data_IF_801615620807
#
_entry.id   IF_801615620807
#
_cell.length_a   1.000
_cell.length_b   1.000
_cell.length_c   1.000
_cell.angle_alpha   90.00
_cell.angle_beta   90.00
_cell.angle_gamma   90.00
#
_symmetry.space_group_name_H-M   'P 1'
#
loop_
_entity.id
_entity.type
_entity.pdbx_description
1 polymer ?
#
# COMPACT_ATOMS: atom_id res chain seq x y z
N UNK A 1 12.22 2.56 -46.31
CA UNK A 1 12.62 3.47 -45.34
C UNK A 1 12.48 2.82 -43.47
N UNK A 2 14.28 2.95 -43.22
CA UNK A 2 14.09 1.92 -42.17
C UNK A 2 14.00 2.61 -40.74
N UNK A 3 13.52 2.28 -39.94
CA UNK A 3 13.85 2.73 -38.49
C UNK A 3 14.45 1.77 -37.76
N UNK A 4 15.20 1.96 -37.26
CA UNK A 4 15.94 1.30 -36.12
C UNK A 4 15.77 1.33 -34.13
N UNK A 5 15.43 0.54 -33.38
CA UNK A 5 15.75 0.32 -32.58
C UNK A 5 15.03 0.88 -31.21
N UNK A 6 14.28 0.46 -30.52
CA UNK A 6 13.90 0.21 -29.03
C UNK A 6 13.88 -1.09 -28.56
N UNK A 7 14.53 -1.37 -27.54
CA UNK A 7 14.86 -2.35 -26.27
C UNK A 7 14.04 -2.82 -25.61
N UNK A 8 13.10 -4.22 -25.49
CA UNK A 8 12.73 -4.24 -24.42
C UNK A 8 11.22 -4.36 -24.28
N UNK A 9 10.13 -4.58 -25.06
CA UNK A 9 9.30 -5.33 -24.20
C UNK A 9 8.92 -6.78 -25.15
N UNK A 10 9.06 -7.78 -24.44
CA UNK A 10 8.52 -8.95 -25.06
C UNK A 10 6.97 -8.51 -24.52
N UNK A 11 6.16 -8.20 -26.11
CA UNK A 11 4.91 -8.92 -25.75
C UNK A 11 4.19 -9.54 -25.05
N UNK A 12 3.87 -9.27 -23.80
CA UNK A 12 2.92 -9.93 -23.59
C UNK A 12 1.71 -10.15 -24.01
N UNK A 13 1.76 -11.20 -25.17
CA UNK A 13 0.36 -11.39 -25.74
C UNK A 13 0.07 -12.71 -25.82
N UNK A 14 -1.35 -12.21 -25.09
CA UNK A 14 -1.72 -13.39 -23.64
C UNK A 14 -2.86 -13.19 -23.75
N UNK A 15 -3.87 -14.03 -23.16
CA UNK A 15 -4.81 -14.13 -22.45
C UNK A 15 -5.30 -14.38 -21.13
N UNK A 16 -5.94 -13.97 -20.29
CA UNK A 16 -6.46 -14.95 -19.10
C UNK A 16 -6.63 -15.95 -19.03
N UNK A 17 -6.32 -17.50 -17.94
CA UNK A 17 -6.63 -18.81 -18.06
C UNK A 17 -8.13 -18.59 -17.04
N UNK A 18 -9.18 -19.27 -17.67
CA UNK A 18 -10.32 -19.08 -17.16
C UNK A 18 -10.11 -19.81 -15.32
N UNK A 19 -9.06 -20.84 -15.90
CA UNK A 19 -9.28 -21.97 -14.95
C UNK A 19 -7.91 -21.99 -13.71
N UNK A 20 -7.31 -20.38 -13.59
CA UNK A 20 -6.44 -19.71 -13.45
C UNK A 20 -7.00 -18.44 -12.30
N UNK A 21 -6.50 -18.03 -11.17
CA UNK A 21 -7.03 -17.06 -10.52
C UNK A 21 -6.07 -15.57 -11.10
N UNK A 22 -4.71 -16.42 -10.96
CA UNK A 22 -3.45 -15.58 -11.08
C UNK A 22 -2.67 -15.92 -12.07
N UNK A 23 -2.88 -15.19 -13.36
CA UNK A 23 -2.22 -16.45 -15.25
C UNK A 23 -0.81 -15.56 -14.79
N UNK A 24 -0.05 -14.88 -14.08
CA UNK A 24 1.10 -14.40 -14.25
C UNK A 24 1.94 -14.73 -13.09
N UNK A 25 1.46 -14.70 -12.31
CA UNK A 25 2.35 -15.86 -10.56
C UNK A 25 3.03 -14.65 -10.18
N UNK A 26 1.67 -13.97 -9.59
CA UNK A 26 2.07 -12.45 -9.48
C UNK A 26 2.10 -12.29 -7.61
N UNK A 27 0.70 -12.75 -7.62
CA UNK A 27 0.13 -12.56 -6.69
C UNK A 27 -0.81 -11.56 -6.40
N UNK A 28 -1.29 -11.66 -7.18
CA UNK A 28 -2.58 -10.46 -7.52
C UNK A 28 -3.96 -11.31 -8.21
N UNK A 29 -4.67 -11.49 -8.19
CA UNK A 29 -6.12 -12.12 -9.38
C UNK A 29 -6.09 -11.55 -10.35
N UNK A 30 -6.49 -12.16 -11.22
CA UNK A 30 -7.30 -11.12 -12.48
C UNK A 30 -8.06 -10.45 -11.98
N UNK A 31 -8.92 -10.73 -11.19
CA UNK A 31 -10.53 -10.57 -11.41
C UNK A 31 -10.13 -9.02 -10.27
N UNK A 32 -9.04 -8.89 -9.74
CA UNK A 32 -8.57 -7.85 -8.99
C UNK A 32 -8.17 -6.84 -10.13
N UNK A 33 -7.14 -7.10 -10.83
CA UNK A 33 -6.55 -6.50 -11.95
C UNK A 33 -7.13 -5.83 -12.25
N UNK A 34 -8.28 -6.96 -13.63
CA UNK A 34 -9.09 -5.56 -14.02
C UNK A 34 -9.97 -4.59 -13.32
N UNK A 35 -10.60 -5.15 -12.47
CA UNK A 35 -11.40 -4.00 -11.32
C UNK A 35 -10.85 -2.29 -11.45
N UNK A 36 -8.98 -3.02 -10.95
CA UNK A 36 -8.57 -1.42 -10.41
C UNK A 36 -7.69 -1.23 -11.84
N UNK A 37 -7.58 -1.85 -12.99
CA UNK A 37 -7.13 -1.06 -13.84
C UNK A 37 -7.30 0.35 -14.61
N UNK A 38 -6.29 0.81 -14.94
CA UNK A 38 -6.61 2.71 -15.41
C UNK A 38 -5.87 2.76 -16.27
N UNK A 39 -6.20 3.56 -17.72
CA UNK A 39 -5.08 3.61 -18.89
C UNK A 39 -4.25 4.75 -17.91
N UNK A 40 -3.44 4.62 -17.94
CA UNK A 40 -2.22 5.48 -17.31
C UNK A 40 -1.48 6.40 -18.88
N UNK A 41 -2.61 7.65 -19.23
CA UNK A 41 -2.63 8.44 -20.42
C UNK A 41 -0.97 8.59 -20.63
N UNK A 42 -0.30 8.98 -19.53
CA UNK A 42 0.84 9.51 -19.62
C UNK A 42 2.63 9.00 -20.00
N UNK A 43 2.05 7.06 -19.54
CA UNK A 43 2.97 5.79 -19.81
C UNK A 43 2.03 5.28 -20.76
N UNK A 44 0.96 5.42 -21.36
CA UNK A 44 0.32 4.98 -22.45
C UNK A 44 0.44 3.46 -22.41
N UNK A 45 0.24 3.31 -20.95
CA UNK A 45 -0.34 1.22 -20.36
C UNK A 45 -1.20 1.72 -19.09
N UNK A 46 -1.53 0.40 -19.11
CA UNK A 46 -2.91 -0.29 -17.84
C UNK A 46 -1.78 -0.23 -17.06
N UNK A 47 -2.33 0.72 -15.66
CA UNK A 47 -1.74 0.32 -14.05
C UNK A 47 -1.80 -1.16 -13.40
N UNK A 48 -2.53 -1.61 -13.87
CA UNK A 48 -2.94 -3.41 -13.52
C UNK A 48 -3.11 -4.18 -14.98
N UNK A 49 -2.28 -5.26 -14.96
CA UNK A 49 -2.87 -6.00 -15.99
C UNK A 49 -2.15 -7.70 -16.02
N UNK A 50 -3.02 -8.33 -16.09
CA UNK A 50 -3.20 -9.74 -15.85
C UNK A 50 -2.05 -10.74 -16.04
N UNK A 51 -1.25 -10.30 -16.99
CA UNK A 51 -0.50 -10.65 -17.99
C UNK A 51 0.95 -10.32 -17.45
N UNK A 52 0.75 -9.38 -17.10
CA UNK A 52 2.42 -8.39 -16.42
C UNK A 52 2.60 -8.45 -15.04
N UNK A 53 3.04 -9.56 -14.55
CA UNK A 53 3.97 -9.93 -13.25
C UNK A 53 4.39 -8.78 -12.73
N UNK A 54 5.38 -8.14 -13.80
CA UNK A 54 6.17 -6.77 -13.25
C UNK A 54 5.46 -5.90 -12.40
N UNK A 55 4.47 -5.57 -13.06
CA UNK A 55 3.35 -4.57 -12.24
C UNK A 55 2.83 -4.71 -11.27
N UNK A 56 2.73 -5.75 -10.22
CA UNK A 56 2.68 -5.51 -8.72
C UNK A 56 3.65 -4.82 -8.04
N UNK A 57 5.22 -4.11 -8.80
CA UNK A 57 6.03 -3.63 -8.03
C UNK A 57 5.55 -2.35 -8.50
N UNK A 58 4.53 -1.94 -9.51
CA UNK A 58 4.39 -0.29 -9.27
C UNK A 58 3.58 0.42 -8.54
N UNK A 59 3.31 1.60 -8.47
CA UNK A 59 2.70 2.16 -7.13
C UNK A 59 1.59 3.30 -8.54
N UNK A 60 0.15 2.90 -8.30
CA UNK A 60 -0.46 3.79 -9.25
C UNK A 60 -0.45 4.97 -9.60
N UNK A 61 -1.81 5.39 -8.37
CA UNK A 61 -1.70 6.42 -7.55
C UNK A 61 -0.11 7.77 -6.71
N UNK A 62 1.05 6.85 -6.92
CA UNK A 62 1.84 7.34 -6.33
C UNK A 62 2.42 7.78 -4.61
N UNK A 63 1.54 6.89 -4.12
CA UNK A 63 1.36 7.34 -2.50
C UNK A 63 2.64 6.63 -1.89
N UNK A 64 3.50 5.57 -2.39
CA UNK A 64 4.53 4.58 -1.58
C UNK A 64 4.23 3.34 -1.17
N UNK A 65 2.77 2.95 -1.74
CA UNK A 65 2.45 1.67 -2.17
C UNK A 65 2.05 1.24 -2.93
N UNK A 66 2.67 -0.32 -2.30
CA UNK A 66 2.67 -0.71 -4.27
C UNK A 66 1.48 -1.64 -4.77
N UNK A 67 1.13 -1.75 -5.78
CA UNK A 67 -0.01 -2.94 -6.31
C UNK A 67 -0.40 -4.14 -5.70
N UNK A 68 1.03 -4.31 -5.42
CA UNK A 68 0.97 -6.01 -5.03
C UNK A 68 0.39 -6.10 -3.07
N UNK A 69 1.06 -4.73 -2.45
CA UNK A 69 1.37 -4.17 -1.00
C UNK A 69 -0.52 -4.11 -1.05
N UNK A 70 -0.81 -3.52 -1.67
CA UNK A 70 -2.44 -3.45 -1.82
C UNK A 70 -3.77 -3.85 -1.72
N UNK A 71 -3.19 -5.02 -2.87
CA UNK A 71 -4.10 -6.18 -2.82
C UNK A 71 -3.35 -7.17 -1.57
N UNK A 72 -2.68 -7.18 -1.12
CA UNK A 72 -1.98 -8.35 -0.12
C UNK A 72 -2.99 -7.27 1.51
N UNK A 73 -3.23 -6.31 1.38
CA UNK A 73 -3.75 -5.92 2.15
C UNK A 73 -4.99 -6.50 3.19
N UNK A 74 -5.49 -7.41 1.86
CA UNK A 74 -6.64 -7.81 2.05
C UNK A 74 -6.68 -9.08 3.38
N UNK A 75 -7.48 -9.32 4.16
CA UNK A 75 -7.62 -10.26 5.57
C UNK A 75 -7.43 -11.55 4.35
N UNK A 76 -6.66 -12.78 4.79
CA UNK A 76 -6.34 -14.01 4.12
C UNK A 76 -7.38 -14.64 3.97
N UNK A 77 -8.85 -15.10 4.85
CA UNK A 77 -9.93 -14.96 4.87
C UNK A 77 -10.60 -15.20 3.66
N UNK A 78 -10.38 -13.91 2.93
CA UNK A 78 -10.91 -13.50 1.90
C UNK A 78 -10.70 -13.75 0.26
N UNK A 79 -9.33 -13.65 0.83
CA UNK A 79 -8.18 -14.10 -0.43
C UNK A 79 -8.69 -15.15 -1.50
N UNK A 80 -8.42 -14.98 -2.44
CA UNK A 80 -8.56 -15.40 -4.20
C UNK A 80 -7.64 -16.49 -3.80
N UNK A 81 -6.25 -16.25 -3.27
CA UNK A 81 -5.00 -17.10 -3.74
C UNK A 81 -4.95 -17.67 -2.54
N UNK A 82 -4.15 -18.92 -2.06
CA UNK A 82 -3.98 -19.18 -0.96
C UNK A 82 -2.35 -19.09 -0.69
N UNK A 83 -2.15 -17.85 -0.56
CA UNK A 83 -1.17 -17.17 0.12
C UNK A 83 -1.14 -16.78 1.42
N UNK A 84 0.28 -17.08 1.87
CA UNK A 84 0.61 -16.62 3.02
C UNK A 84 1.63 -15.39 3.29
N UNK A 85 1.37 -14.49 2.35
CA UNK A 85 2.25 -13.29 2.18
C UNK A 85 1.70 -11.95 1.60
N UNK A 86 1.25 -11.21 3.06
CA UNK A 86 0.50 -9.81 3.26
C UNK A 86 1.06 -8.87 3.85
N UNK A 87 0.61 -7.89 3.70
CA UNK A 87 0.67 -6.44 4.07
C UNK A 87 0.08 -6.29 5.66
N UNK A 88 1.37 -5.62 6.30
CA UNK A 88 2.15 -5.15 6.42
C UNK A 88 3.54 -6.01 6.46
N UNK A 89 3.75 -7.03 6.91
CA UNK A 89 4.37 -8.07 7.09
C UNK A 89 5.09 -8.26 6.45
N UNK A 90 5.16 -8.22 4.89
CA UNK A 90 6.03 -8.09 3.79
C UNK A 90 5.80 -7.02 2.60
N UNK A 91 6.82 -6.16 2.11
CA UNK A 91 7.16 -4.82 1.47
C UNK A 91 7.69 -5.01 0.02
N UNK A 92 7.15 -4.55 -0.61
CA UNK A 92 8.33 -4.22 -1.51
C UNK A 92 9.06 -3.64 -1.58
N UNK A 93 10.41 -3.58 -1.69
CA UNK A 93 11.72 -3.01 -1.59
C UNK A 93 12.79 -3.25 -2.66
N UNK A 94 13.72 -2.36 -3.10
CA UNK A 94 14.94 -2.62 -4.14
C UNK A 94 16.02 -3.12 -3.22
N UNK A 95 16.22 -4.26 -3.76
CA UNK A 95 17.68 -4.58 -3.38
C UNK A 95 18.29 -4.97 -4.60
N UNK A 96 19.47 -3.67 -4.70
CA UNK A 96 20.36 -3.62 -6.06
C UNK A 96 19.89 -3.01 -6.98
N UNK A 97 19.42 -3.33 -7.91
CA UNK A 97 18.76 -3.04 -8.91
C UNK A 97 17.28 -3.64 -9.61
N UNK A 98 17.21 -4.57 -8.54
CA UNK A 98 15.69 -5.29 -8.56
C UNK A 98 14.63 -5.35 -7.64
N UNK A 99 13.18 -4.93 -7.62
CA UNK A 99 12.24 -5.20 -6.69
C UNK A 99 12.35 -6.85 -6.64
N UNK A 100 12.10 -6.71 -4.99
CA UNK A 100 11.95 -7.82 -3.96
C UNK A 100 11.29 -7.71 -2.61
N UNK A 101 9.98 -9.00 -2.63
CA UNK A 101 9.40 -8.73 -1.33
C UNK A 101 10.41 -9.13 -0.66
N UNK A 102 10.14 -8.38 0.66
CA UNK A 102 10.92 -8.30 1.74
C UNK A 102 10.18 -8.53 3.10
N UNK A 103 10.52 -9.35 3.94
CA UNK A 103 9.60 -9.28 5.90
C UNK A 103 10.21 -8.35 6.37
N UNK A 104 9.39 -7.63 6.98
CA UNK A 104 9.77 -6.35 7.91
C UNK A 104 10.25 -7.04 9.30
N UNK A 105 11.26 -7.18 9.95
CA UNK A 105 11.85 -7.74 11.06
C UNK A 105 11.30 -7.08 12.09
N UNK A 106 10.46 -6.61 12.02
CA UNK A 106 9.87 -5.83 13.44
C UNK A 106 8.50 -5.94 13.89
N UNK A 107 7.81 -6.72 13.07
CA UNK A 107 6.81 -7.24 12.48
C UNK A 107 6.76 -8.50 12.57
N UNK A 108 6.42 -8.85 13.83
CA UNK A 108 6.27 -10.37 14.21
C UNK A 108 4.71 -11.25 14.04
N UNK A 109 4.04 -10.47 14.26
CA UNK A 109 2.38 -10.76 13.63
C UNK A 109 2.25 -10.95 12.19
N UNK A 110 1.50 -12.20 12.38
CA UNK A 110 1.31 -12.07 10.71
C UNK A 110 -0.47 -12.12 9.58
N UNK A 111 -0.34 -10.99 11.17
CA UNK A 111 -1.83 -9.97 10.76
C UNK A 111 -1.66 -9.46 9.12
N UNK A 112 -2.92 -9.50 8.29
CA UNK A 112 -2.81 -8.20 7.40
C UNK A 112 -3.40 -7.18 7.73
N UNK A 113 -3.68 -6.06 7.17
CA UNK A 113 -4.16 -4.77 7.44
C UNK A 113 -5.82 -5.34 7.47
N UNK A 114 -6.50 -6.22 6.63
CA UNK A 114 -7.88 -6.60 6.23
C UNK A 114 -8.12 -7.23 7.55
N UNK A 115 -7.09 -7.92 8.02
CA UNK A 115 -7.38 -8.83 9.21
C UNK A 115 -8.11 -8.08 10.19
N UNK A 116 -9.20 -8.54 11.28
CA UNK A 116 -10.52 -7.56 12.02
C UNK A 116 -10.41 -6.71 11.47
N UNK A 117 -10.90 -6.11 10.06
CA UNK A 117 -11.79 -5.11 9.53
C UNK A 117 -13.03 -5.32 10.25
N UNK A 118 -13.74 -4.10 10.45
CA UNK A 118 -15.16 -4.47 10.70
C UNK A 118 -16.12 -4.66 9.25
N UNK A 119 -16.83 -5.47 8.97
CA UNK A 119 -18.11 -5.33 8.09
C UNK A 119 -18.51 -4.20 7.57
N UNK A 120 -18.75 -3.32 8.42
CA UNK A 120 -19.24 -1.55 7.95
C UNK A 120 -17.90 -1.38 6.93
N UNK A 121 -16.57 -0.98 7.54
CA UNK A 121 -15.31 -0.30 6.99
C UNK A 121 -15.38 -1.50 5.60
N UNK A 122 -15.56 -2.89 5.39
CA UNK A 122 -15.33 -3.49 4.41
C UNK A 122 -16.59 -3.21 3.18
N UNK A 123 -17.77 -2.90 3.85
CA UNK A 123 -18.30 -2.09 3.11
C UNK A 123 -18.64 -0.71 2.35
N UNK A 124 -17.50 -0.49 2.45
CA UNK A 124 -17.24 1.33 2.95
C UNK A 124 -15.97 0.95 1.71
N UNK A 125 -15.45 0.69 1.92
CA UNK A 125 -13.77 0.39 1.57
C UNK A 125 -13.67 -0.58 0.36
N UNK A 126 -14.07 -1.74 0.88
CA UNK A 126 -13.50 -2.80 0.17
C UNK A 126 -12.65 -3.19 0.98
N UNK A 127 -12.14 -4.58 0.21
CA UNK A 127 -11.28 -5.55 1.00
C UNK A 127 -10.10 -5.77 0.95
N UNK A 128 -9.38 -4.65 -0.14
CA UNK A 128 -7.95 -4.69 -0.01
C UNK A 128 -7.99 -3.10 -0.13
N UNK A 129 -6.67 -2.45 -0.25
CA UNK A 129 -6.81 -1.07 -0.74
C UNK A 129 -6.77 -0.57 -1.98
N UNK A 130 -6.70 0.52 -2.45
CA UNK A 130 -7.56 1.18 -3.82
C UNK A 130 -6.31 1.36 -4.76
N UNK A 131 -5.51 0.97 -5.43
CA UNK A 131 -4.20 1.22 -6.23
C UNK A 131 -4.48 2.34 -6.99
N UNK A 132 -5.40 3.06 -6.96
CA UNK A 132 -5.57 4.47 -7.42
C UNK A 132 -6.17 5.71 -6.44
N UNK A 133 -6.12 5.53 -5.41
CA UNK A 133 -6.80 6.17 -4.13
C UNK A 133 -5.55 5.91 -3.45
N UNK A 134 -4.64 7.58 -2.94
CA UNK A 134 -3.60 7.76 -2.05
C UNK A 134 -3.82 7.28 -1.27
N UNK A 135 -5.41 7.85 -0.52
CA UNK A 135 -5.31 7.24 0.99
C UNK A 135 -7.12 6.31 0.64
N UNK A 136 -6.97 5.63 0.64
CA UNK A 136 -8.37 4.39 0.63
C UNK A 136 -9.18 5.21 1.54
N UNK A 137 -9.00 5.15 2.83
CA UNK A 137 -10.10 5.26 4.21
C UNK A 137 -10.50 6.99 4.38
N UNK A 138 -9.80 7.42 3.14
CA UNK A 138 -9.97 8.89 3.40
C UNK A 138 -10.01 9.74 4.51
N UNK A 139 -8.98 9.51 5.80
CA UNK A 139 -8.61 9.93 6.83
C UNK A 139 -7.68 11.09 7.00
N UNK A 140 -7.16 11.20 5.97
CA UNK A 140 -5.78 12.38 5.49
C UNK A 140 -4.68 11.95 5.80
N UNK A 141 -4.24 10.54 6.17
CA UNK A 141 -2.99 9.70 6.02
C UNK A 141 -3.05 8.82 4.74
N UNK A 142 -1.95 9.48 3.81
CA UNK A 142 -1.61 8.39 2.74
C UNK A 142 -1.48 6.56 2.71
N UNK A 143 -1.99 5.83 2.16
CA UNK A 143 -1.79 3.76 2.27
C UNK A 143 -0.28 4.11 2.13
N UNK A 144 0.79 4.83 1.37
CA UNK A 144 1.79 4.64 2.07
C UNK A 144 2.49 4.67 2.94
N UNK A 145 2.18 5.81 3.72
CA UNK A 145 2.62 6.52 4.92
C UNK A 145 2.20 5.18 6.15
N UNK A 146 0.77 5.18 5.81
CA UNK A 146 0.58 3.69 6.95
C UNK A 146 1.08 2.44 6.82
N UNK A 147 1.78 1.79 5.75
CA UNK A 147 2.39 1.15 5.70
C UNK A 147 3.58 1.33 6.51
N UNK A 148 4.46 2.28 6.62
CA UNK A 148 5.37 2.62 6.66
C UNK A 148 6.16 2.79 8.04
N UNK A 149 4.94 3.84 8.62
CA UNK A 149 4.66 3.66 9.86
C UNK A 149 3.48 2.94 11.16
N UNK A 150 3.14 2.02 10.81
CA UNK A 150 2.19 1.35 11.31
C UNK A 150 3.09 0.42 12.41
N UNK A 151 2.32 0.04 13.40
CA UNK A 151 2.86 -0.61 14.85
C UNK A 151 1.29 -1.70 15.11
N UNK A 152 1.91 -2.65 15.48
CA UNK A 152 0.72 -3.48 16.41
C UNK A 152 0.50 -3.34 17.62
N UNK A 153 -0.53 -2.86 17.98
CA UNK A 153 -0.96 -2.79 19.26
C UNK A 153 -1.60 -3.95 19.58
N UNK A 154 -0.62 -4.77 20.85
CA UNK A 154 -1.10 -5.91 20.80
C UNK A 154 -2.75 -6.10 21.64
N UNK A 155 -2.77 -4.59 22.52
CA UNK A 155 -4.00 -4.84 23.86
C UNK A 155 -4.97 -4.67 22.79
N UNK A 156 -5.10 -3.69 21.94
CA UNK A 156 -6.28 -3.11 20.48
C UNK A 156 -6.05 -4.32 19.46
N UNK A 157 -5.78 -5.07 19.45
CA UNK A 157 -5.34 -6.19 18.49
C UNK A 157 -5.90 -5.21 17.29
N UNK A 158 -4.71 -4.52 16.59
CA UNK A 158 -5.32 -4.14 15.74
C UNK A 158 -4.01 -2.77 15.60
N UNK A 159 -3.52 -2.74 14.04
CA UNK A 159 -2.59 -1.68 13.14
C UNK A 159 -2.76 -0.51 13.61
N UNK A 160 -1.59 0.35 14.26
CA UNK A 160 -2.49 2.13 14.59
C UNK A 160 -2.32 2.91 13.46
N UNK A 161 -1.99 2.78 12.47
CA UNK A 161 -2.37 3.04 11.08
C UNK A 161 -2.20 1.50 9.96
N UNK A 162 -3.57 2.22 9.41
CA UNK A 162 -4.33 0.92 9.24
C UNK A 162 -5.01 1.68 7.30
N UNK A 163 -4.46 1.54 5.94
CA UNK A 163 -5.04 2.05 4.87
C UNK A 163 -6.68 1.78 4.79
N UNK A 164 -6.92 0.58 5.26
CA UNK A 164 -8.39 0.21 5.29
C UNK A 164 -9.36 1.24 6.24
N UNK A 165 -9.18 1.12 7.60
CA UNK A 165 -9.41 1.91 8.58
C UNK A 165 -9.70 3.51 9.25
N UNK A 166 -10.47 4.16 8.76
CA UNK A 166 -10.72 5.41 8.56
C UNK A 166 -10.58 5.83 10.48
N UNK A 167 -9.83 7.14 10.36
CA UNK A 167 -9.74 7.67 11.93
C UNK A 167 -8.84 6.79 12.99
N UNK A 168 -7.90 6.14 12.26
CA UNK A 168 -6.99 5.31 13.13
C UNK A 168 -5.52 6.40 13.47
N UNK A 169 -5.05 7.39 12.92
CA UNK A 169 -4.15 7.85 13.65
C UNK A 169 -4.52 8.87 14.72
N UNK A 170 -5.37 8.13 15.77
CA UNK A 170 -5.20 9.19 16.86
C UNK A 170 -4.56 7.74 18.01
N UNK A 171 -3.43 7.07 17.55
CA UNK A 171 -2.69 6.06 18.26
C UNK A 171 -1.59 6.93 18.48
N UNK A 172 -1.44 6.57 19.67
CA UNK A 172 0.25 7.65 20.20
C UNK A 172 1.11 5.90 20.07
N UNK A 173 1.50 5.78 18.89
CA UNK A 173 2.10 4.61 18.80
C UNK A 173 3.85 4.16 19.70
N UNK A 174 4.40 5.16 19.67
CA UNK A 174 6.10 5.11 20.30
C UNK A 174 5.81 5.24 21.69
N UNK A 175 4.45 6.25 21.79
CA UNK A 175 4.33 6.54 23.60
C UNK A 175 5.20 8.10 24.09
N UNK A 176 5.35 8.88 23.01
CA UNK A 176 5.95 10.19 23.80
C UNK A 176 5.10 11.30 23.58
N UNK A 177 3.80 11.42 23.58
CA UNK A 177 2.28 12.40 23.57
C UNK A 177 2.10 12.96 22.49
N UNK A 178 2.47 12.50 21.62
CA UNK A 178 2.08 12.66 20.07
C UNK A 178 1.16 11.97 19.49
N UNK A 179 -0.13 12.40 18.76
CA UNK A 179 -0.76 11.64 17.86
C UNK A 179 0.14 10.76 16.43
N UNK A 180 -0.11 9.96 16.26
CA UNK A 180 0.35 9.59 15.15
C UNK A 180 0.14 10.43 13.72
N UNK A 181 -0.95 10.44 13.47
CA UNK A 181 -1.27 11.72 12.39
C UNK A 181 -1.17 13.55 12.65
N UNK A 182 -0.65 13.74 14.26
CA UNK A 182 0.04 14.89 14.36
C UNK A 182 1.48 14.77 13.99
N UNK A 183 2.38 13.80 14.31
CA UNK A 183 3.49 13.36 14.03
C UNK A 183 3.59 13.76 12.49
N UNK A 184 2.69 12.85 11.62
CA UNK A 184 3.03 12.84 10.21
C UNK A 184 2.50 14.15 9.52
N UNK A 185 1.36 14.76 10.10
CA UNK A 185 1.11 16.35 9.57
C UNK A 185 1.99 17.16 9.87
N UNK A 186 2.98 17.43 11.08
CA UNK A 186 4.09 17.88 11.14
C UNK A 186 5.31 18.07 10.52
N UNK A 187 5.24 16.89 9.81
CA UNK A 187 6.42 16.58 8.35
C UNK A 187 5.87 17.19 7.26
N UNK A 188 4.99 18.16 6.97
CA UNK A 188 4.38 19.01 6.07
C UNK A 188 4.49 20.29 6.22
N UNK A 189 4.18 20.31 7.08
CA UNK A 189 3.90 21.99 7.95
C UNK A 189 5.04 22.28 9.17
N UNK A 190 5.77 23.48 9.74
CA UNK A 190 6.68 23.68 10.14
C UNK A 190 5.80 23.45 11.90
N UNK A 191 6.50 23.53 12.86
CA UNK A 191 5.74 23.06 14.02
C UNK A 191 5.27 24.31 14.24
N UNK A 192 3.94 24.69 14.65
CA UNK A 192 3.80 25.70 15.29
C UNK A 192 4.22 25.88 16.44
N UNK A 193 5.12 26.23 16.74
CA UNK A 193 5.83 26.11 18.37
C UNK A 193 5.09 27.54 18.84
N UNK A 194 3.88 27.09 19.77
CA UNK A 194 3.21 27.40 21.01
C UNK A 194 3.83 28.59 21.57
N UNK A 195 3.48 29.74 20.71
CA UNK A 195 3.84 31.37 21.41
C UNK A 195 5.25 31.99 20.99
N UNK A 196 4.80 33.12 20.67
CA UNK A 196 6.14 34.31 20.14
C UNK A 196 7.21 33.76 21.95
N UNK A 197 8.45 33.49 20.85
CA UNK A 197 10.30 33.21 21.68
C UNK A 197 9.71 34.49 22.11
N UNK A 198 10.51 34.39 23.48
CA UNK A 198 10.69 35.51 24.50
C UNK A 198 11.62 36.14 23.72
N UNK A 199 12.06 37.35 24.14
CA UNK A 199 12.89 38.27 23.19
C UNK A 199 14.56 38.19 23.30
N UNK A 200 14.85 36.76 24.21
CA UNK A 200 16.43 36.51 24.74
C UNK A 200 16.64 35.19 24.20
N UNK A 201 16.21 34.73 23.09
CA UNK A 201 16.57 33.52 22.86
C UNK A 201 17.99 33.73 22.61
N UNK A 202 18.87 33.16 22.56
CA UNK A 202 20.42 32.90 22.11
C UNK A 202 20.21 32.72 20.51
N UNK A 203 21.37 33.08 19.91
CA UNK A 203 21.36 33.48 18.18
C UNK A 203 21.99 31.92 18.21
#
# INVERSE_FOLDING_TARGET
HLATLATAVPTAVGSTDPLDTDSDDDGMPDGWEIHFARWAVLDDRWTLNPIDRTDRFLDADADGMTNWEEYNAIDPALNELDAIQSSPQFFVTTIGTAPALQQWPIIIVSESFGSFVSDAVLNASGPTADPNNPDTDGDGIIDGMEVLFTAWNTSAQTWTLNPLVPDDGDFDADGDGLLDRQELALAFEQPDNGEVHPADAPL
#
